data_IF_696491234096
#
_entry.id   IF_696491234096
#
_cell.length_a   1.000
_cell.length_b   1.000
_cell.length_c   1.000
_cell.angle_alpha   90.00
_cell.angle_beta   90.00
_cell.angle_gamma   90.00
#
_symmetry.space_group_name_H-M   'P 1'
#
loop_
_entity.id
_entity.type
_entity.pdbx_description
1 polymer ?
#
# COMPACT_ATOMS: atom_id res chain seq x y z
N UNK A 1 1.46 21.72 -16.49
CA UNK A 1 -0.42 21.37 -16.26
C UNK A 1 -0.88 19.96 -16.91
N UNK A 2 0.30 19.60 -17.95
CA UNK A 2 -0.70 18.13 -18.41
C UNK A 2 -0.34 16.66 -18.19
N UNK A 3 0.23 17.05 -17.08
CA UNK A 3 0.75 15.55 -16.70
C UNK A 3 -0.68 14.70 -15.57
N UNK A 4 -1.45 16.11 -15.03
CA UNK A 4 -2.90 15.59 -14.04
C UNK A 4 -4.30 14.86 -15.42
N UNK A 5 -3.85 15.49 -16.59
CA UNK A 5 -5.12 14.72 -17.21
C UNK A 5 -4.59 13.59 -17.65
N UNK A 6 -3.84 13.23 -17.48
CA UNK A 6 -3.33 11.52 -18.33
C UNK A 6 -3.22 10.97 -17.01
N UNK A 7 -3.54 11.37 -15.26
CA UNK A 7 -3.57 9.94 -14.62
C UNK A 7 -4.64 10.02 -14.21
N UNK A 8 -5.77 11.19 -14.44
CA UNK A 8 -7.25 10.87 -14.39
C UNK A 8 -7.70 10.20 -15.60
N UNK A 9 -7.10 10.90 -16.45
CA UNK A 9 -7.60 9.24 -17.36
C UNK A 9 -7.56 7.87 -16.93
N UNK A 10 -6.27 7.62 -16.83
CA UNK A 10 -5.83 6.10 -16.51
C UNK A 10 -6.67 5.66 -15.34
N UNK A 11 -7.24 6.51 -14.32
CA UNK A 11 -8.13 6.02 -13.33
C UNK A 11 -9.44 5.22 -13.63
N UNK A 12 -9.89 6.32 -15.28
CA UNK A 12 -11.50 6.20 -15.46
C UNK A 12 -11.12 4.73 -16.32
N UNK A 13 -10.08 4.93 -17.06
CA UNK A 13 -9.55 3.31 -17.94
C UNK A 13 -9.25 2.02 -17.29
N UNK A 14 -8.63 2.05 -16.33
CA UNK A 14 -8.55 1.32 -14.95
C UNK A 14 -9.15 0.74 -14.20
N UNK A 15 -10.36 1.23 -13.93
CA UNK A 15 -11.54 1.00 -12.82
C UNK A 15 -11.75 -0.45 -12.06
N UNK A 16 -11.92 -0.63 -10.63
CA UNK A 16 -12.86 -1.58 -10.74
C UNK A 16 -13.09 -1.51 -9.23
N UNK A 17 -14.92 -1.55 -8.79
CA UNK A 17 -15.04 -1.42 -7.69
C UNK A 17 -14.53 -2.24 -6.65
N UNK A 18 -13.57 -2.16 -5.76
CA UNK A 18 -12.91 -3.16 -4.75
C UNK A 18 -13.12 -2.62 -2.98
N UNK A 19 -13.65 -3.46 -2.26
CA UNK A 19 -13.69 -2.82 -0.69
C UNK A 19 -13.73 -4.54 0.00
N UNK A 20 -12.36 -3.74 0.30
CA UNK A 20 -12.41 -5.41 1.52
C UNK A 20 -12.50 -5.41 2.85
N UNK A 21 -12.83 -4.39 3.11
CA UNK A 21 -13.93 -4.14 4.84
C UNK A 21 -14.87 -4.52 4.68
N UNK A 22 -15.74 -4.87 3.92
CA UNK A 22 -17.04 -5.69 3.51
C UNK A 22 -17.05 -6.67 4.21
N UNK A 23 -18.49 -7.05 4.76
CA UNK A 23 -18.81 -8.46 5.17
C UNK A 23 -18.65 -9.76 3.70
N UNK A 24 -19.14 -8.81 2.79
CA UNK A 24 -19.28 -9.91 2.04
C UNK A 24 -17.93 -10.39 1.50
N UNK A 25 -16.81 -9.49 1.60
CA UNK A 25 -15.13 -9.98 1.13
C UNK A 25 -15.01 -10.73 1.48
N UNK A 26 -15.52 -10.76 3.22
CA UNK A 26 -15.01 -12.33 3.76
C UNK A 26 -15.46 -13.26 3.47
N UNK A 27 -16.72 -13.62 3.16
CA UNK A 27 -17.35 -14.67 2.37
C UNK A 27 -17.34 -14.90 0.76
N UNK A 28 -17.09 -14.44 0.23
CA UNK A 28 -16.68 -13.79 -1.06
C UNK A 28 -15.12 -13.69 -1.69
N UNK A 29 -14.13 -13.61 -0.88
CA UNK A 29 -12.61 -13.55 -1.07
C UNK A 29 -12.55 -14.04 -2.03
N UNK A 30 -12.56 -15.09 -2.76
CA UNK A 30 -12.27 -16.18 -3.86
C UNK A 30 -12.64 -15.49 -5.46
N UNK A 31 -13.73 -15.46 -5.38
CA UNK A 31 -14.61 -15.20 -6.61
C UNK A 31 -14.48 -13.97 -6.96
N UNK A 32 -14.34 -12.66 -6.06
CA UNK A 32 -14.31 -11.35 -6.45
C UNK A 32 -12.45 -11.10 -6.27
N UNK A 33 -11.45 -11.77 -5.94
CA UNK A 33 -10.11 -11.42 -6.49
C UNK A 33 -9.76 -11.81 -7.67
N UNK A 34 -10.47 -13.43 -7.69
CA UNK A 34 -10.61 -14.18 -8.73
C UNK A 34 -10.63 -12.98 -10.06
N UNK A 35 -12.01 -12.37 -10.02
CA UNK A 35 -12.67 -11.63 -11.33
C UNK A 35 -11.82 -10.43 -11.38
N UNK A 36 -11.22 -9.90 -10.14
CA UNK A 36 -10.47 -8.59 -10.63
C UNK A 36 -8.95 -8.76 -11.21
N UNK A 37 -8.32 -10.02 -10.74
CA UNK A 37 -7.29 -11.00 -11.79
C UNK A 37 -7.62 -11.03 -12.80
N UNK A 38 -8.75 -11.58 -13.22
CA UNK A 38 -8.98 -11.85 -14.51
C UNK A 38 -8.92 -10.67 -15.58
N UNK A 39 -9.77 -9.46 -14.82
CA UNK A 39 -10.47 -8.35 -15.80
C UNK A 39 -9.36 -7.51 -16.16
N UNK A 40 -9.06 -6.64 -14.44
CA UNK A 40 -8.13 -5.41 -14.18
C UNK A 40 -6.99 -5.82 -13.56
N UNK A 41 -5.56 -6.64 -13.16
CA UNK A 41 -5.27 -6.98 -12.25
C UNK A 41 -4.16 -5.76 -11.71
N UNK A 42 -4.50 -4.31 -12.22
CA UNK A 42 -4.16 -2.93 -11.47
C UNK A 42 -5.29 -2.14 -11.74
N UNK A 43 -6.15 -2.12 -10.33
CA UNK A 43 -7.55 -1.21 -10.98
C UNK A 43 -7.59 -0.03 -9.88
N UNK A 44 -7.80 1.17 -10.22
CA UNK A 44 -8.63 2.25 -9.20
C UNK A 44 -10.01 2.04 -8.48
N UNK A 45 -9.99 1.79 -7.53
CA UNK A 45 -10.90 2.13 -6.78
C UNK A 45 -11.27 3.30 -5.90
N UNK A 46 -13.05 3.51 -5.95
CA UNK A 46 -13.21 4.79 -5.49
C UNK A 46 -13.60 4.60 -3.65
N UNK A 47 -12.95 3.37 -3.24
CA UNK A 47 -13.45 3.52 -1.89
C UNK A 47 -12.05 4.19 -1.17
N UNK A 48 -13.36 4.39 0.14
CA UNK A 48 -12.01 5.43 0.72
C UNK A 48 -11.19 6.13 0.60
N UNK A 49 -11.51 7.47 -0.34
CA UNK A 49 -11.09 8.36 -1.20
C UNK A 49 -10.40 7.89 -2.02
N UNK A 50 -10.47 6.95 -2.69
CA UNK A 50 -9.88 7.00 -4.17
C UNK A 50 -8.09 5.71 -3.93
N UNK A 51 -7.66 4.80 -4.21
CA UNK A 51 -6.80 4.25 -4.63
C UNK A 51 -6.44 3.37 -5.64
N UNK A 52 -4.76 3.16 -5.69
CA UNK A 52 -5.13 1.82 -6.49
C UNK A 52 -4.75 0.70 -5.75
N UNK A 53 -5.32 -0.81 -6.62
CA UNK A 53 -5.32 -2.00 -5.95
C UNK A 53 -4.66 -3.16 -7.10
N UNK A 54 -3.34 -3.22 -6.39
CA UNK A 54 -2.40 -4.52 -7.14
C UNK A 54 -2.96 -5.71 -6.71
N UNK A 55 -3.97 -6.18 -7.71
CA UNK A 55 -4.04 -8.14 -7.60
C UNK A 55 -3.42 -9.21 -7.89
N UNK A 56 -2.62 -8.81 -8.90
CA UNK A 56 -1.56 -9.56 -10.21
C UNK A 56 -0.44 -9.71 -9.30
N UNK A 57 0.22 -10.84 -9.23
CA UNK A 57 1.08 -11.75 -8.57
C UNK A 57 2.94 -10.38 -9.46
N UNK A 58 2.46 -9.95 -10.35
CA UNK A 58 3.60 -9.49 -11.20
C UNK A 58 3.10 -8.25 -10.63
N UNK A 59 2.73 -7.17 -10.61
CA UNK A 59 1.92 -5.92 -10.33
C UNK A 59 2.90 -5.89 -8.98
N UNK A 60 2.06 -6.39 -8.00
CA UNK A 60 2.67 -6.43 -6.50
C UNK A 60 4.11 -6.65 -6.46
N UNK A 61 4.90 -7.81 -7.28
CA UNK A 61 5.98 -8.04 -7.00
C UNK A 61 7.05 -6.79 -7.77
N UNK A 62 6.72 -6.06 -8.24
CA UNK A 62 7.37 -4.61 -9.16
C UNK A 62 6.84 -3.80 -8.04
N UNK A 63 5.50 -3.56 -7.87
CA UNK A 63 5.77 -2.33 -6.61
C UNK A 63 6.22 -2.23 -5.45
N UNK A 64 6.30 -3.69 -4.84
CA UNK A 64 6.99 -3.92 -3.79
C UNK A 64 8.62 -3.89 -3.89
N UNK A 65 8.93 -3.72 -5.37
CA UNK A 65 10.56 -4.06 -5.43
C UNK A 65 10.61 -1.94 -6.30
N UNK A 66 9.63 -1.48 -6.02
CA UNK A 66 9.90 -0.19 -6.84
C UNK A 66 10.44 1.12 -5.71
N UNK A 67 11.68 1.74 -6.02
CA UNK A 67 12.31 2.66 -5.21
C UNK A 67 11.57 3.94 -4.75
N UNK A 68 10.22 4.16 -6.07
CA UNK A 68 9.57 5.33 -6.30
C UNK A 68 8.33 5.21 -5.33
N UNK A 69 7.81 4.34 -4.56
CA UNK A 69 7.12 3.77 -3.81
C UNK A 69 7.41 4.15 -2.29
N UNK A 70 6.31 4.68 -1.96
CA UNK A 70 6.82 5.47 -0.06
C UNK A 70 5.68 4.57 1.02
N UNK A 71 6.46 3.94 1.88
CA UNK A 71 5.56 3.74 3.00
C UNK A 71 5.42 4.77 3.98
N UNK A 72 5.64 6.14 4.04
CA UNK A 72 6.21 7.20 4.96
C UNK A 72 5.22 7.60 5.42
N UNK A 73 4.98 7.82 6.62
CA UNK A 73 3.83 8.71 7.01
C UNK A 73 4.55 9.92 8.21
N UNK A 74 4.36 10.91 7.34
CA UNK A 74 5.05 12.36 7.05
C UNK A 74 3.56 12.33 8.16
N UNK A 75 3.35 12.88 9.64
CA UNK A 75 2.33 13.24 10.59
C UNK A 75 2.96 14.65 11.01
N UNK A 76 4.43 14.60 11.09
CA UNK A 76 4.58 16.27 11.33
C UNK A 76 4.67 17.56 10.30
N UNK A 77 4.69 16.55 8.66
CA UNK A 77 4.39 17.37 8.03
C UNK A 77 5.65 17.73 7.67
N UNK A 78 6.82 17.55 7.97
CA UNK A 78 8.39 18.05 7.62
C UNK A 78 9.03 16.95 6.00
N UNK A 79 8.76 16.12 5.88
CA UNK A 79 8.82 15.24 4.73
C UNK A 79 7.52 15.65 3.68
N UNK A 80 7.68 14.29 2.42
CA UNK A 80 6.97 14.08 1.54
C UNK A 80 5.63 14.39 1.72
N UNK A 81 4.93 14.51 2.85
CA UNK A 81 3.19 14.55 3.17
C UNK A 81 2.54 13.10 3.13
N UNK A 82 3.36 12.02 2.57
CA UNK A 82 2.99 10.65 2.77
C UNK A 82 2.43 10.29 4.19
N UNK A 83 1.04 9.55 3.93
CA UNK A 83 0.24 9.12 5.16
C UNK A 83 0.26 7.69 5.54
N UNK A 84 1.67 7.32 5.42
CA UNK A 84 1.69 5.53 6.01
C UNK A 84 1.26 4.41 4.62
N UNK A 85 0.78 3.25 5.37
CA UNK A 85 0.32 2.32 4.68
C UNK A 85 -0.80 1.46 4.84
N UNK A 86 -1.70 2.64 5.68
CA UNK A 86 -2.74 2.07 6.19
C UNK A 86 -3.95 2.64 5.29
N UNK A 87 -5.17 1.50 4.69
CA UNK A 87 -6.01 2.10 3.61
C UNK A 87 -7.33 1.31 4.25
N UNK A 88 -8.64 2.60 4.87
CA UNK A 88 -8.46 3.23 4.98
C UNK A 88 -7.59 3.94 6.19
N UNK A 89 -7.09 5.19 5.84
CA UNK A 89 -6.11 5.83 7.21
C UNK A 89 -6.82 6.19 8.21
N UNK A 90 -6.70 5.25 9.42
CA UNK A 90 -7.28 4.99 10.60
C UNK A 90 -6.75 6.77 11.42
N UNK A 91 -7.62 7.35 12.32
CA UNK A 91 -7.44 8.13 13.29
C UNK A 91 -5.45 7.67 14.32
N UNK A 92 -5.67 6.75 14.51
CA UNK A 92 -4.36 6.45 15.17
C UNK A 92 -3.19 6.55 14.43
N UNK A 93 -3.26 6.31 13.17
CA UNK A 93 -2.03 6.75 11.84
C UNK A 93 -2.38 8.07 11.51
N UNK A 94 -3.04 8.88 12.54
CA UNK A 94 -2.50 10.31 12.18
C UNK A 94 -1.79 10.89 13.39
N UNK A 95 -1.56 10.27 14.46
CA UNK A 95 -0.98 10.99 15.89
C UNK A 95 0.12 10.48 15.82
N UNK A 96 -0.05 8.99 15.41
CA UNK A 96 1.78 8.00 15.65
C UNK A 96 1.81 7.26 14.43
N UNK A 97 3.41 7.28 14.21
CA UNK A 97 3.91 6.55 12.61
C UNK A 97 4.23 5.12 13.86
N UNK A 98 3.99 4.38 12.54
CA UNK A 98 3.63 2.67 12.98
C UNK A 98 4.92 1.86 13.35
N UNK A 99 6.15 2.39 13.42
CA UNK A 99 7.61 2.17 13.49
C UNK A 99 8.17 2.13 12.14
N UNK A 100 8.95 1.22 11.71
CA UNK A 100 9.40 0.84 10.98
C UNK A 100 9.03 0.73 9.22
N UNK A 101 7.51 0.33 9.66
CA UNK A 101 6.96 -0.25 8.96
C UNK A 101 6.68 1.01 7.91
N UNK A 102 6.70 2.06 8.24
CA UNK A 102 6.19 3.37 7.81
C UNK A 102 7.47 4.41 7.93
N UNK A 103 8.31 3.73 7.47
CA UNK A 103 9.71 4.57 6.88
C UNK A 103 10.22 4.27 5.66
N UNK A 104 10.63 4.99 4.93
CA UNK A 104 11.31 4.82 4.08
C UNK A 104 13.17 4.69 4.13
N UNK A 105 13.88 4.16 3.24
CA UNK A 105 15.56 4.38 3.18
C UNK A 105 15.46 5.71 3.32
N UNK A 106 16.60 5.95 4.06
CA UNK A 106 17.34 5.27 4.92
C UNK A 106 17.30 4.91 6.69
N UNK A 107 16.21 5.84 6.88
CA UNK A 107 16.07 5.52 8.10
C UNK A 107 15.19 4.12 8.87
N UNK A 108 14.61 3.66 7.61
CA UNK A 108 14.07 2.24 7.47
C UNK A 108 15.21 1.27 8.09
N UNK A 109 16.28 1.83 7.36
CA UNK A 109 17.83 0.19 7.20
C UNK A 109 18.20 0.72 8.86
N UNK A 110 18.13 2.36 9.49
CA UNK A 110 19.18 2.32 10.32
C UNK A 110 18.12 1.78 12.15
N UNK A 111 16.74 1.52 11.59
CA UNK A 111 15.76 1.04 12.67
C UNK A 111 15.77 -0.58 12.27
N UNK A 112 15.64 -1.41 11.20
CA UNK A 112 15.59 -2.27 11.08
C UNK A 112 16.91 -3.67 11.39
N UNK A 113 18.49 -2.44 10.79
CA UNK A 113 19.23 -3.57 10.86
C UNK A 113 19.51 -4.53 12.52
N UNK A 114 19.90 -3.31 13.44
CA UNK A 114 19.96 -3.89 15.26
C UNK A 114 19.05 -4.85 15.39
N UNK A 115 18.00 -5.28 14.76
CA UNK A 115 16.86 -6.65 15.00
C UNK A 115 17.56 -7.87 14.46
N UNK A 116 18.64 -7.45 13.49
CA UNK A 116 19.09 -8.64 12.48
C UNK A 116 19.40 -10.04 13.49
N UNK A 117 20.00 -9.15 14.84
CA UNK A 117 20.86 -10.47 15.84
C UNK A 117 20.14 -11.34 16.44
N UNK A 118 18.53 -10.24 17.02
CA UNK A 118 17.80 -10.94 17.39
C UNK A 118 16.80 -12.00 16.40
N UNK A 119 16.65 -12.02 15.32
CA UNK A 119 15.84 -12.77 13.96
C UNK A 119 16.60 -13.51 13.29
N UNK A 120 17.75 -13.54 13.57
CA UNK A 120 18.73 -14.51 13.19
C UNK A 120 18.70 -15.96 13.31
N UNK A 121 19.01 -17.26 12.28
CA UNK A 121 18.34 -18.47 12.79
C UNK A 121 18.90 -19.20 14.17
N UNK A 122 20.32 -18.87 14.73
CA UNK A 122 20.45 -18.84 15.91
C UNK A 122 19.53 -18.17 16.97
N UNK A 123 19.19 -17.71 17.16
CA UNK A 123 17.87 -16.95 18.21
C UNK A 123 16.91 -17.51 18.33
N UNK A 124 16.50 -18.14 17.06
CA UNK A 124 14.77 -19.03 16.83
C UNK A 124 14.91 -20.19 16.69
N UNK A 125 15.88 -20.33 16.92
CA UNK A 125 15.82 -22.00 16.94
C UNK A 125 15.42 -22.50 18.14
#
# INVERSE_FOLDING_TARGET
MTEGATAEARHIEHSYHFDRHTPQYRDQFEPITSEMLGTCPLAWTDTYGGHWVAAGSSEVFELARCPHISNDNDIVGERKGYRGINIPRGEVSTQFRGGMLEMDDPEHRAYRTPLHGYLSPAAVA
#
